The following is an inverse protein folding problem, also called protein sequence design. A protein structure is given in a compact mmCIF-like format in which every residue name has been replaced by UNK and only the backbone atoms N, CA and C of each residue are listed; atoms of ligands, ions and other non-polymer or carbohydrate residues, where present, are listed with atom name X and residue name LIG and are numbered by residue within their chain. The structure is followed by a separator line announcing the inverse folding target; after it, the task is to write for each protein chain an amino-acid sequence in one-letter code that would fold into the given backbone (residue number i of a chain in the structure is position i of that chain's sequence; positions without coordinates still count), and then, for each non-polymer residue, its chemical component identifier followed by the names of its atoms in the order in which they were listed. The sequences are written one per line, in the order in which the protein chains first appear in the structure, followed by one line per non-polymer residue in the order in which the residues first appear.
data_IF_354176195459
#
_entry.id   IF_354176195459
#
_cell.length_a   1.000
_cell.length_b   1.000
_cell.length_c   1.000
_cell.angle_alpha   90.00
_cell.angle_beta   90.00
_cell.angle_gamma   90.00
#
_symmetry.space_group_name_H-M   'P 1'
#
loop_
_entity.id
_entity.type
_entity.pdbx_description
1 polymer ?
#
# COMPACT_ATOMS: atom_id res chain seq x y z
N UNK A 1 12.89 -33.04 -33.71
CA UNK A 1 11.20 -32.83 -33.45
C UNK A 1 11.43 -31.67 -31.97
N UNK A 2 10.68 -30.87 -32.46
CA UNK A 2 10.68 -29.71 -31.61
C UNK A 2 10.16 -30.21 -30.05
N UNK A 3 10.47 -29.91 -29.12
CA UNK A 3 9.73 -30.38 -27.66
C UNK A 3 9.50 -29.47 -27.57
N UNK A 4 7.21 -29.75 -27.62
CA UNK A 4 6.67 -28.92 -27.26
C UNK A 4 6.45 -28.80 -25.61
N UNK A 5 6.49 -27.59 -24.86
CA UNK A 5 6.77 -27.75 -23.70
C UNK A 5 5.13 -27.95 -23.47
N UNK A 6 4.57 -28.63 -22.42
CA UNK A 6 3.62 -28.65 -21.87
C UNK A 6 2.93 -27.12 -21.78
N UNK A 7 1.46 -26.84 -22.21
CA UNK A 7 0.71 -25.36 -22.03
C UNK A 7 0.54 -26.12 -20.56
N UNK A 8 0.88 -26.06 -19.80
CA UNK A 8 0.54 -26.01 -17.73
C UNK A 8 -0.79 -24.21 -17.92
N UNK A 9 -1.97 -25.34 -17.96
CA UNK A 9 -3.19 -24.38 -17.52
C UNK A 9 -3.29 -24.44 -15.85
N UNK A 10 -2.35 -23.96 -15.19
CA UNK A 10 -2.57 -23.13 -13.91
C UNK A 10 -3.63 -22.11 -13.42
N UNK A 11 -4.75 -22.51 -12.27
CA UNK A 11 -5.42 -21.75 -12.20
C UNK A 11 -4.72 -20.94 -11.08
N UNK A 12 -5.02 -19.94 -11.40
CA UNK A 12 -4.35 -18.88 -9.84
C UNK A 12 -5.11 -18.80 -8.92
N UNK A 13 -4.38 -18.97 -7.85
CA UNK A 13 -4.78 -19.66 -6.37
C UNK A 13 -4.88 -19.07 -5.58
N UNK A 14 -5.78 -18.02 -6.00
CA UNK A 14 -7.15 -17.15 -5.35
C UNK A 14 -5.69 -15.92 -5.01
N UNK A 15 -6.65 -14.81 -4.48
CA UNK A 15 -5.85 -13.47 -4.10
C UNK A 15 -5.87 -13.73 -2.60
N UNK A 16 -4.94 -13.56 -1.95
CA UNK A 16 -4.99 -13.96 -0.72
C UNK A 16 -5.23 -12.40 -0.24
N UNK A 17 -6.40 -12.53 0.31
CA UNK A 17 -7.17 -11.24 0.93
C UNK A 17 -6.42 -10.63 1.79
N UNK A 18 -6.58 -11.64 3.06
CA UNK A 18 -5.68 -11.15 4.56
C UNK A 18 -4.38 -9.97 4.31
N UNK A 19 -3.42 -10.52 3.23
CA UNK A 19 -2.59 -10.16 2.91
C UNK A 19 -2.95 -8.96 2.33
N UNK A 20 -3.73 -8.81 1.41
CA UNK A 20 -4.47 -7.13 0.72
C UNK A 20 -4.85 -6.61 1.86
N UNK A 21 -5.47 -6.90 2.49
CA UNK A 21 -6.54 -6.22 3.85
C UNK A 21 -5.31 -5.89 4.87
N UNK A 22 -4.11 -6.54 5.14
CA UNK A 22 -3.28 -5.92 6.25
C UNK A 22 -2.37 -5.14 5.40
N UNK A 23 -2.22 -4.93 4.19
CA UNK A 23 -1.57 -3.85 3.59
C UNK A 23 -2.22 -2.24 2.93
N UNK A 24 -3.50 -2.97 3.12
CA UNK A 24 -4.28 -1.32 3.47
C UNK A 24 -4.24 -0.90 4.19
N UNK A 25 -5.00 -1.41 5.44
CA UNK A 25 -4.62 -1.26 6.65
C UNK A 25 -2.94 -0.16 6.65
N UNK A 26 -2.36 -0.47 6.70
CA UNK A 26 -0.89 0.20 6.58
C UNK A 26 -0.94 1.21 5.87
N UNK A 27 -1.14 1.08 4.58
CA UNK A 27 -1.36 2.12 3.86
C UNK A 27 -2.29 3.60 4.46
N UNK A 28 -3.14 2.82 5.25
CA UNK A 28 -4.33 3.97 5.53
C UNK A 28 -3.66 4.71 7.05
N UNK A 29 -2.91 3.39 7.62
CA UNK A 29 -2.12 4.53 9.27
C UNK A 29 -1.00 5.21 8.40
N UNK A 30 -0.41 4.91 7.59
CA UNK A 30 0.85 5.58 6.94
C UNK A 30 0.32 7.03 6.57
N UNK A 31 -1.05 7.29 5.46
CA UNK A 31 -1.49 8.51 5.25
C UNK A 31 -2.11 9.70 5.91
N UNK A 32 -2.81 8.45 6.96
CA UNK A 32 -3.28 9.32 8.00
C UNK A 32 -2.58 10.30 9.19
N UNK A 33 -1.60 9.75 9.22
CA UNK A 33 -0.29 10.40 9.88
C UNK A 33 0.19 10.71 9.62
N UNK A 34 0.96 10.74 8.40
CA UNK A 34 1.54 11.80 7.75
C UNK A 34 0.84 12.84 6.92
N UNK A 35 -0.86 13.33 7.06
CA UNK A 35 -0.86 14.49 7.02
C UNK A 35 -1.11 14.98 8.23
N UNK A 36 -1.06 13.89 9.16
CA UNK A 36 -1.71 14.82 10.82
C UNK A 36 0.01 15.32 10.52
N UNK A 37 0.92 15.09 10.75
CA UNK A 37 2.50 15.54 10.59
C UNK A 37 2.49 16.76 9.95
N UNK A 38 2.00 17.06 8.69
CA UNK A 38 2.09 17.68 7.54
C UNK A 38 1.19 19.16 8.27
N UNK A 39 0.01 18.79 9.00
CA UNK A 39 -0.61 19.73 9.55
C UNK A 39 -0.18 20.29 10.45
N UNK A 40 0.54 19.67 11.51
CA UNK A 40 1.37 20.10 12.81
C UNK A 40 2.29 20.69 12.34
N UNK A 41 3.11 20.94 11.15
CA UNK A 41 4.13 21.42 10.78
C UNK A 41 3.53 23.10 10.35
N UNK A 42 2.72 23.23 9.36
CA UNK A 42 1.83 24.05 9.28
C UNK A 42 1.08 25.09 10.30
N UNK A 43 0.54 24.41 11.00
CA UNK A 43 0.34 25.10 12.45
C UNK A 43 1.61 25.67 13.06
N UNK A 44 2.72 24.85 13.47
CA UNK A 44 3.85 25.21 14.16
C UNK A 44 4.65 26.63 13.31
N UNK A 45 4.80 26.09 11.60
CA UNK A 45 5.09 27.69 10.76
C UNK A 45 4.32 28.69 11.09
N UNK A 46 2.94 28.51 11.29
CA UNK A 46 1.87 29.84 11.52
C UNK A 46 1.98 30.13 12.73
N UNK A 47 2.45 29.77 13.90
CA UNK A 47 2.75 30.36 14.72
C UNK A 47 3.77 31.34 15.10
N UNK A 48 5.20 30.46 14.92
CA UNK A 48 6.45 30.91 15.00
C UNK A 48 6.85 31.77 13.80
N UNK A 49 6.43 31.59 12.46
CA UNK A 49 6.83 32.59 10.99
C UNK A 49 5.80 33.33 10.93
N UNK A 50 4.66 33.73 11.58
CA UNK A 50 3.60 34.64 11.06
C UNK A 50 3.91 35.49 12.44
#
# INVERSE_FOLDING_TARGET
MADHGEIQYSTADGNDYLAHEQTYRLFLQLAKWGIAVIVAILALMAFFLV
#
